data_IF_909356427386
#
_entry.id   IF_909356427386
#
_cell.length_a   1.000
_cell.length_b   1.000
_cell.length_c   1.000
_cell.angle_alpha   90.00
_cell.angle_beta   90.00
_cell.angle_gamma   90.00
#
_symmetry.space_group_name_H-M   'P 1'
#
loop_
_entity.id
_entity.type
_entity.pdbx_description
1 polymer ?
#
# COMPACT_ATOMS: atom_id res chain seq x y z
N UNK A 1 -16.63 -6.97 1.72
CA UNK A 1 -14.89 -6.37 1.21
C UNK A 1 -14.05 -6.90 2.33
N UNK A 2 -13.95 -7.43 1.62
CA UNK A 2 -12.66 -8.78 1.82
C UNK A 2 -11.21 -7.69 1.73
N UNK A 3 -11.21 -7.10 2.48
CA UNK A 3 -9.84 -6.80 2.87
C UNK A 3 -8.46 -7.21 2.56
N UNK A 4 -7.58 -7.70 2.01
CA UNK A 4 -6.16 -8.16 1.82
C UNK A 4 -5.26 -8.10 2.97
N UNK A 5 -5.30 -9.53 3.97
CA UNK A 5 -4.81 -8.83 5.12
C UNK A 5 -3.23 -9.66 4.87
N UNK A 6 -2.43 -8.95 5.38
CA UNK A 6 -0.51 -9.34 5.27
C UNK A 6 0.05 -9.67 6.51
N UNK A 7 0.52 -10.50 7.13
CA UNK A 7 1.41 -10.55 8.14
C UNK A 7 2.84 -10.42 7.68
N UNK A 8 3.18 -9.65 8.66
CA UNK A 8 4.60 -8.61 8.73
C UNK A 8 5.07 -8.74 10.14
N UNK A 9 6.26 -9.57 10.04
CA UNK A 9 7.07 -8.93 11.27
C UNK A 9 7.64 -7.87 11.64
N UNK A 10 7.37 -7.37 12.72
CA UNK A 10 7.86 -6.00 13.65
C UNK A 10 9.52 -5.36 12.74
N UNK A 11 10.15 -6.04 12.63
CA UNK A 11 11.86 -5.93 12.34
C UNK A 11 11.59 -6.12 10.75
N UNK A 12 10.48 -6.41 10.41
CA UNK A 12 10.82 -6.75 8.84
C UNK A 12 10.56 -5.34 7.78
N UNK A 13 11.10 -5.28 6.99
CA UNK A 13 11.36 -4.12 5.90
C UNK A 13 10.17 -4.89 4.56
N UNK A 14 9.17 -5.28 4.42
CA UNK A 14 8.28 -5.55 3.04
C UNK A 14 7.69 -4.02 2.34
N UNK A 15 8.23 -5.16 0.84
CA UNK A 15 7.68 -3.86 -0.06
C UNK A 15 6.42 -4.57 -0.37
N UNK A 16 4.90 -3.82 -0.73
CA UNK A 16 3.95 -4.50 -1.06
C UNK A 16 3.72 -3.75 -2.35
N UNK A 17 3.08 -4.52 -3.39
CA UNK A 17 3.18 -4.32 -4.45
C UNK A 17 1.56 -4.83 -4.60
N UNK A 18 1.11 -3.53 -5.43
CA UNK A 18 -0.80 -3.04 -5.72
C UNK A 18 -0.52 -3.13 -7.39
N UNK A 19 -1.52 -3.84 -8.41
CA UNK A 19 -1.31 -3.99 -9.71
C UNK A 19 -2.91 -3.06 -9.68
N UNK A 20 -2.75 -2.53 -10.96
CA UNK A 20 -4.11 -1.00 -10.93
C UNK A 20 -4.20 -1.85 -12.64
N UNK A 21 -2.99 -2.62 -13.42
CA UNK A 21 -3.22 -3.13 -15.10
C UNK A 21 -4.77 -3.32 -15.27
N UNK A 22 -5.50 -3.67 -14.40
CA UNK A 22 -6.65 -4.37 -15.13
C UNK A 22 -7.94 -3.01 -14.97
N UNK A 23 -7.53 -2.52 -14.16
CA UNK A 23 -8.40 -1.23 -13.88
C UNK A 23 -8.21 -0.03 -14.53
N UNK A 24 -7.07 -0.14 -15.06
CA UNK A 24 -6.48 0.93 -15.74
C UNK A 24 -7.18 1.27 -17.56
N UNK A 25 -7.45 2.27 -18.04
CA UNK A 25 -7.96 2.54 -19.45
C UNK A 25 -6.85 2.42 -20.16
N UNK A 26 -6.93 1.77 -21.32
CA UNK A 26 -5.75 1.40 -22.50
C UNK A 26 -5.27 2.39 -22.46
N UNK A 27 -3.58 2.78 -22.26
CA UNK A 27 -2.78 3.89 -22.69
C UNK A 27 -2.80 4.92 -21.35
N UNK A 28 -3.55 4.43 -20.66
CA UNK A 28 -3.21 5.50 -19.49
C UNK A 28 -2.33 4.90 -18.29
N UNK A 29 -1.86 5.71 -17.57
CA UNK A 29 -0.40 5.35 -16.47
C UNK A 29 -0.50 6.00 -14.93
N UNK A 30 -0.07 5.73 -14.37
CA UNK A 30 -0.08 6.35 -13.04
C UNK A 30 1.28 7.78 -13.18
N UNK A 31 0.30 8.61 -12.37
CA UNK A 31 1.23 9.78 -12.54
C UNK A 31 1.72 10.07 -11.10
N UNK A 32 1.01 9.66 -10.26
CA UNK A 32 1.50 9.93 -8.41
C UNK A 32 0.63 8.63 -8.06
N UNK A 33 1.67 8.19 -6.90
CA UNK A 33 1.55 7.72 -5.69
C UNK A 33 1.43 7.86 -3.69
N UNK A 34 0.58 8.07 -3.30
CA UNK A 34 0.51 8.30 -2.03
C UNK A 34 0.30 7.14 -1.21
N UNK A 35 0.97 7.01 0.13
CA UNK A 35 0.45 5.71 0.91
C UNK A 35 -0.02 6.53 2.80
N UNK A 36 -1.16 5.99 3.13
CA UNK A 36 -1.41 6.30 4.43
C UNK A 36 -1.87 5.51 5.24
N UNK A 37 -1.25 5.40 6.40
CA UNK A 37 -1.74 4.30 7.51
C UNK A 37 -2.57 4.48 8.80
N UNK A 38 -3.20 3.81 8.85
CA UNK A 38 -4.33 4.01 9.98
C UNK A 38 -4.44 2.33 10.84
N UNK A 39 -4.19 2.61 12.35
CA UNK A 39 -4.01 3.86 12.87
C UNK A 39 -2.86 4.41 12.90
N UNK A 40 -2.67 5.81 12.45
CA UNK A 40 -1.41 6.22 12.25
C UNK A 40 -0.23 6.30 13.70
N UNK A 41 0.97 6.55 13.93
CA UNK A 41 1.79 6.62 14.52
C UNK A 41 2.08 5.01 15.23
N UNK A 42 1.82 3.79 14.29
CA UNK A 42 2.24 2.67 14.91
C UNK A 42 3.37 1.78 14.02
N UNK A 43 2.87 1.89 12.84
CA UNK A 43 3.56 1.29 11.20
C UNK A 43 3.91 2.49 10.62
N UNK A 44 5.51 2.48 10.61
CA UNK A 44 6.08 2.90 9.34
C UNK A 44 5.57 2.82 7.54
N UNK A 45 5.43 4.02 7.00
CA UNK A 45 5.27 3.81 5.71
C UNK A 45 6.75 4.24 5.37
N UNK A 46 7.30 3.94 4.74
CA UNK A 46 8.89 4.36 3.82
C UNK A 46 8.71 5.13 2.70
N UNK A 47 9.70 4.26 1.66
CA UNK A 47 9.30 4.51 0.63
C UNK A 47 8.00 4.78 -0.64
N UNK A 48 7.19 5.33 -1.14
CA UNK A 48 6.30 4.85 -2.12
C UNK A 48 6.82 4.81 -3.56
N UNK A 49 6.87 4.15 -4.17
CA UNK A 49 7.07 4.21 -6.09
C UNK A 49 6.09 3.33 -6.35
N UNK A 50 5.93 4.53 -7.64
CA UNK A 50 5.01 3.51 -9.12
C UNK A 50 5.23 3.49 -10.23
N UNK A 51 5.21 3.06 -10.44
CA UNK A 51 4.88 2.36 -12.45
C UNK A 51 4.30 2.81 -13.09
N UNK A 52 4.01 2.52 -14.16
CA UNK A 52 3.07 2.88 -15.14
C UNK A 52 1.64 1.94 -15.01
N UNK A 53 1.67 1.10 -14.70
CA UNK A 53 0.41 0.43 -13.98
C UNK A 53 0.53 -0.63 -12.60
N UNK A 54 1.62 0.18 -11.39
CA UNK A 54 1.43 -0.91 -9.94
C UNK A 54 2.02 0.23 -9.19
N UNK A 55 1.90 0.18 -8.39
CA UNK A 55 2.79 1.21 -6.88
C UNK A 55 2.99 -0.28 -5.88
N UNK A 56 3.93 0.23 -5.33
CA UNK A 56 5.36 -0.80 -4.47
C UNK A 56 4.99 0.48 -2.81
N UNK A 57 4.68 -0.10 -1.99
CA UNK A 57 4.92 0.76 -0.94
C UNK A 57 5.74 -0.44 -0.01
N UNK A 58 6.61 0.61 0.94
CA UNK A 58 7.59 -0.23 1.59
C UNK A 58 7.04 0.32 2.95
N UNK A 59 7.09 -0.89 3.99
CA UNK A 59 6.19 -0.78 5.36
C UNK A 59 7.40 -1.68 6.06
N UNK A 60 7.66 -1.22 7.02
CA UNK A 60 8.32 -1.33 8.37
C UNK A 60 7.83 -0.91 9.50
N UNK A 61 8.22 -1.37 10.44
CA UNK A 61 8.06 -1.34 12.23
C UNK A 61 6.41 -1.92 12.28
N UNK A 62 6.07 -1.35 13.48
CA UNK A 62 4.76 -1.94 13.82
C UNK A 62 4.58 -2.29 15.35
N UNK A 63 4.00 -2.40 16.08
CA UNK A 63 3.92 -3.54 17.62
C UNK A 63 2.90 -4.51 17.32
N UNK A 64 3.88 -5.64 17.42
CA UNK A 64 2.82 -6.85 17.35
C UNK A 64 2.10 -7.18 17.89
N UNK A 65 0.97 -8.14 17.39
CA UNK A 65 -0.65 -8.18 17.63
C UNK A 65 -1.47 -7.00 17.31
N UNK A 66 -1.08 -6.11 16.96
CA UNK A 66 -1.80 -5.04 16.12
C UNK A 66 -1.97 -5.32 14.76
N UNK A 67 -3.01 -4.57 14.02
CA UNK A 67 -3.37 -4.37 12.87
C UNK A 67 -3.26 -3.02 11.95
N UNK A 68 -2.54 -2.63 11.00
CA UNK A 68 -2.69 -1.49 10.33
C UNK A 68 -3.13 -1.52 8.75
N UNK A 69 -4.27 -0.71 8.57
CA UNK A 69 -4.58 -0.65 7.34
C UNK A 69 -3.60 0.43 6.50
N UNK A 70 -3.23 0.19 5.24
CA UNK A 70 -2.55 0.98 4.57
C UNK A 70 -3.37 1.18 3.25
N UNK A 71 -3.79 2.63 3.19
CA UNK A 71 -4.69 3.01 2.08
C UNK A 71 -3.23 3.54 0.95
N UNK A 72 -3.40 2.98 -0.31
CA UNK A 72 -2.82 3.77 -1.60
C UNK A 72 -3.58 4.28 -2.38
N UNK A 73 -3.02 5.76 -2.40
CA UNK A 73 -4.13 6.28 -3.57
C UNK A 73 -3.12 6.52 -4.59
N UNK A 74 -3.47 7.00 -5.61
CA UNK A 74 -3.34 6.63 -6.85
C UNK A 74 -3.83 7.75 -7.68
N UNK A 75 -3.31 8.84 -8.70
CA UNK A 75 -3.49 9.24 -9.76
C UNK A 75 -3.30 8.86 -11.07
N UNK A 76 -3.82 8.97 -11.83
CA UNK A 76 -3.72 8.89 -13.80
C UNK A 76 -3.45 10.02 -14.68
N UNK A 77 -2.94 9.76 -15.12
CA UNK A 77 -2.57 10.74 -16.59
C UNK A 77 -3.87 11.11 -17.20
N UNK A 78 -4.68 9.83 -17.17
CA UNK A 78 -6.02 10.74 -17.99
C UNK A 78 -6.96 11.31 -16.45
N UNK A 79 -6.42 11.44 -15.35
CA UNK A 79 -7.29 12.14 -14.25
C UNK A 79 -7.72 11.39 -13.46
N UNK A 80 -7.75 10.30 -13.85
CA UNK A 80 -8.65 8.77 -12.73
C UNK A 80 -7.68 8.82 -10.89
N UNK A 81 -8.81 8.66 -10.43
CA UNK A 81 -8.43 8.47 -9.17
C UNK A 81 -8.38 7.23 -8.43
N UNK A 82 -7.95 6.26 -7.60
CA UNK A 82 -8.51 5.50 -6.84
C UNK A 82 -7.36 5.35 -5.67
N UNK A 83 -8.87 4.48 -5.24
CA UNK A 83 -8.20 4.02 -3.75
C UNK A 83 -8.02 2.50 -3.09
N UNK A 84 -6.83 2.09 -2.48
CA UNK A 84 -6.75 0.83 -2.21
C UNK A 84 -6.04 0.71 -1.01
N UNK A 85 -6.76 0.02 -0.02
CA UNK A 85 -6.82 -0.65 1.14
C UNK A 85 -6.02 -1.77 1.75
N UNK A 86 -5.25 -2.13 2.22
CA UNK A 86 -4.79 -3.54 2.63
C UNK A 86 -4.62 -3.37 4.37
N UNK A 87 -5.12 -4.64 5.14
CA UNK A 87 -4.79 -4.57 6.22
C UNK A 87 -3.05 -5.57 6.43
N UNK A 88 -2.20 -4.88 7.43
CA UNK A 88 -0.76 -5.22 7.70
C UNK A 88 -1.01 -5.52 8.98
N UNK A 89 -1.27 -6.39 9.63
CA UNK A 89 -1.32 -7.98 10.54
C UNK A 89 0.22 -8.03 11.50
N UNK A 90 0.51 -7.26 12.08
CA UNK A 90 2.36 -7.31 12.89
C UNK A 90 2.38 -8.55 14.20
N UNK A 91 3.07 -9.31 13.75
CA UNK A 91 3.19 -10.70 14.54
C UNK A 91 4.67 -10.98 14.69
N UNK A 92 4.90 -11.43 16.02
CA UNK A 92 6.73 -12.18 15.86
C UNK A 92 7.02 -13.38 15.66
N UNK A 93 7.45 -14.06 14.31
CA UNK A 93 7.54 -14.82 13.77
C UNK A 93 8.72 -15.33 14.25
#
# INVERSE_FOLDING_TARGET
MSLRTFKQDPDAVLDYTLNWSAWLAPGDTITSATATVSPSGGLTVGTVSNTVDAVTVWVSAGAAGNKYDVTVHVITNGGREDDRTFTVEIKEM
#
